data_IF_602378900250
#
_entry.id   IF_602378900250
#
_cell.length_a   1.000
_cell.length_b   1.000
_cell.length_c   1.000
_cell.angle_alpha   90.00
_cell.angle_beta   90.00
_cell.angle_gamma   90.00
#
_symmetry.space_group_name_H-M   'P 1'
#
loop_
_entity.id
_entity.type
_entity.pdbx_description
1 polymer ?
#
# COMPACT_ATOMS: atom_id res chain seq x y z
N UNK A 1 3.89 -11.35 -0.38
CA UNK A 1 3.49 -10.27 1.07
C UNK A 1 2.45 -9.33 0.27
N UNK A 2 1.76 -9.73 1.95
CA UNK A 2 0.65 -8.23 1.62
C UNK A 2 0.80 -7.32 2.55
N UNK A 3 0.05 -6.26 2.22
CA UNK A 3 0.56 -5.00 2.64
C UNK A 3 -0.40 -3.89 2.17
N UNK A 4 -1.46 -3.00 3.24
CA UNK A 4 -2.29 -2.10 2.89
C UNK A 4 -1.43 -0.28 2.17
N UNK A 5 -1.55 -0.35 0.82
CA UNK A 5 -1.14 0.84 0.20
C UNK A 5 -1.27 1.99 0.94
N UNK A 6 -0.29 3.07 1.20
CA UNK A 6 -0.26 3.95 1.93
C UNK A 6 -0.45 5.07 1.07
N UNK A 7 -0.19 4.64 -0.43
CA UNK A 7 -0.48 5.96 -1.55
C UNK A 7 -1.78 6.22 -2.00
N UNK A 8 -2.54 5.83 -1.25
CA UNK A 8 -4.26 5.54 -1.83
C UNK A 8 -4.35 6.90 -1.71
N UNK A 9 -5.15 7.52 -2.72
CA UNK A 9 -5.69 8.95 -3.39
C UNK A 9 -6.52 9.24 -1.50
N UNK A 10 -7.49 8.65 -0.93
CA UNK A 10 -8.39 9.13 0.25
C UNK A 10 -6.87 9.13 1.11
N UNK A 11 -6.07 8.66 1.21
CA UNK A 11 -4.68 8.66 2.15
C UNK A 11 -3.95 9.83 2.00
N UNK A 12 -3.50 10.25 0.75
CA UNK A 12 -3.34 11.31 0.37
C UNK A 12 -4.20 12.34 0.75
N UNK A 13 -5.34 13.00 0.00
CA UNK A 13 -6.04 13.89 0.79
C UNK A 13 -6.50 13.68 1.83
N UNK A 14 -6.78 12.94 2.70
CA UNK A 14 -6.64 12.96 3.99
C UNK A 14 -5.16 13.86 4.90
N UNK A 15 -4.37 13.73 4.64
CA UNK A 15 -2.83 14.07 4.85
C UNK A 15 -2.91 15.73 4.19
N UNK A 16 -3.21 16.00 2.72
CA UNK A 16 -3.16 17.20 2.43
C UNK A 16 -4.50 18.15 3.68
N UNK A 17 -5.65 17.52 3.31
CA UNK A 17 -7.02 18.38 4.03
C UNK A 17 -6.92 18.35 5.47
N UNK A 18 -6.45 17.41 5.95
CA UNK A 18 -6.54 16.91 7.23
C UNK A 18 -4.94 17.26 8.35
N UNK A 19 -3.94 17.39 7.62
CA UNK A 19 -2.17 17.51 8.15
C UNK A 19 -2.78 16.55 9.10
N UNK A 20 -3.31 15.51 9.06
CA UNK A 20 -3.02 13.56 9.49
C UNK A 20 -2.76 12.66 9.22
N UNK A 21 -2.28 11.79 9.70
CA UNK A 21 -1.93 10.50 9.46
C UNK A 21 -3.52 9.79 9.09
N UNK A 22 -3.40 9.69 7.65
CA UNK A 22 -4.81 8.71 8.04
C UNK A 22 -5.31 6.79 7.93
N UNK A 23 -6.41 7.23 9.53
CA UNK A 23 -7.07 5.97 9.59
C UNK A 23 -8.00 5.38 8.38
N UNK A 24 -7.24 4.27 8.16
CA UNK A 24 -8.14 3.54 6.76
C UNK A 24 -8.64 2.13 7.83
N UNK A 25 -9.50 1.60 6.97
CA UNK A 25 -9.90 0.72 7.12
C UNK A 25 -8.68 -0.71 7.10
N UNK A 26 -7.89 -0.60 6.33
CA UNK A 26 -6.36 -1.69 6.27
C UNK A 26 -5.62 -1.23 7.10
N UNK A 27 -5.59 0.56 7.65
CA UNK A 27 -4.82 0.70 9.11
C UNK A 27 -5.65 1.12 9.86
N UNK A 28 -6.32 0.47 10.86
CA UNK A 28 -7.07 0.49 12.32
C UNK A 28 -6.63 1.25 13.12
N UNK A 29 -4.78 1.41 13.00
CA UNK A 29 -4.46 1.88 14.97
C UNK A 29 -3.45 3.11 14.30
N UNK A 30 -3.18 3.65 15.26
CA UNK A 30 -2.74 5.51 14.68
C UNK A 30 -0.99 4.73 14.90
N UNK A 31 -0.75 6.18 14.51
CA UNK A 31 1.22 5.89 13.61
C UNK A 31 1.96 5.83 14.88
N UNK A 32 1.33 6.22 15.59
CA UNK A 32 1.59 5.36 17.38
C UNK A 32 2.24 4.14 18.30
N UNK A 33 0.73 3.59 17.39
CA UNK A 33 0.60 2.59 18.48
C UNK A 33 1.29 1.24 18.14
N UNK A 34 2.60 1.30 17.10
CA UNK A 34 2.92 0.11 16.64
C UNK A 34 3.79 0.45 16.12
N UNK A 35 5.17 0.31 16.73
CA UNK A 35 6.71 0.69 16.21
C UNK A 35 7.16 0.76 14.71
N UNK A 36 6.46 -0.95 14.21
CA UNK A 36 6.88 -1.10 13.07
C UNK A 36 6.06 -0.60 11.75
N UNK A 37 5.34 0.11 12.19
CA UNK A 37 4.33 0.59 10.45
C UNK A 37 5.09 0.94 9.98
N UNK A 38 5.63 0.42 8.88
CA UNK A 38 6.54 0.60 7.31
C UNK A 38 5.11 0.87 6.62
N UNK A 39 5.50 2.81 6.38
CA UNK A 39 4.68 3.26 5.14
C UNK A 39 5.90 2.56 3.79
N UNK A 40 4.85 1.90 3.34
CA UNK A 40 5.09 1.44 1.87
C UNK A 40 4.34 1.93 0.92
N UNK A 41 4.38 2.10 -0.20
CA UNK A 41 3.78 2.57 -1.41
C UNK A 41 3.93 1.32 -2.11
N UNK A 42 2.96 0.67 -3.22
CA UNK A 42 3.17 0.04 -4.35
C UNK A 42 4.41 -0.05 -5.28
N UNK A 43 4.27 1.49 -5.15
CA UNK A 43 6.17 1.59 -6.39
C UNK A 43 7.12 1.47 -5.41
N UNK A 44 7.31 1.65 -3.92
CA UNK A 44 8.49 1.15 -2.78
C UNK A 44 8.61 -0.04 -3.10
N UNK A 45 7.73 -0.83 -3.06
CA UNK A 45 7.88 -2.06 -3.49
C UNK A 45 8.42 -3.00 -4.16
N UNK A 46 8.03 -2.37 -5.13
CA UNK A 46 8.34 -2.28 -6.81
C UNK A 46 9.65 -2.23 -6.70
N UNK A 47 10.41 -0.95 -6.24
CA UNK A 47 11.63 -0.21 -6.72
C UNK A 47 12.61 -1.52 -5.40
N UNK A 48 12.00 -1.78 -4.28
CA UNK A 48 12.65 -2.77 -3.42
C UNK A 48 12.86 -4.01 -4.33
N UNK A 49 11.95 -4.70 -4.69
CA UNK A 49 12.01 -5.96 -5.65
C UNK A 49 12.64 -5.68 -6.79
N UNK A 50 13.20 -4.46 -7.76
CA UNK A 50 14.34 -3.93 -8.51
C UNK A 50 15.20 -4.52 -7.93
N UNK A 51 16.15 -3.58 -6.99
CA UNK A 51 17.32 -3.68 -6.11
C UNK A 51 17.70 -5.23 -5.59
N UNK A 52 16.52 -5.74 -4.95
CA UNK A 52 17.16 -7.38 -4.41
C UNK A 52 16.65 -8.23 -5.56
N UNK A 53 16.84 -8.04 -7.08
CA UNK A 53 16.32 -9.08 -8.29
C UNK A 53 15.43 -9.85 -7.77
N UNK A 54 14.25 -9.72 -6.81
CA UNK A 54 13.30 -10.32 -6.38
C UNK A 54 12.28 -10.08 -7.91
N UNK A 55 11.96 -11.90 -8.58
CA UNK A 55 10.89 -11.73 -9.29
C UNK A 55 9.71 -11.42 -8.72
N UNK A 56 8.59 -10.50 -9.70
CA UNK A 56 7.21 -10.15 -9.02
C UNK A 56 6.37 -11.57 -9.67
N UNK A 57 5.94 -12.77 -9.37
CA UNK A 57 5.26 -13.72 -10.02
C UNK A 57 3.70 -12.83 -10.70
N UNK A 58 3.06 -12.41 -9.51
CA UNK A 58 1.65 -12.12 -9.37
C UNK A 58 1.80 -10.65 -8.37
N UNK A 59 0.32 -10.06 -8.83
CA UNK A 59 0.04 -8.67 -8.16
C UNK A 59 -1.02 -8.79 -8.51
N UNK A 60 -1.77 -8.74 -7.06
CA UNK A 60 -3.36 -8.58 -6.53
C UNK A 60 -3.18 -7.35 -5.85
N UNK A 61 -4.13 -6.37 -6.37
CA UNK A 61 -4.74 -4.98 -5.81
C UNK A 61 -5.93 -5.17 -5.60
N UNK A 62 -6.00 -5.21 -4.17
CA UNK A 62 -7.98 -5.08 -3.74
C UNK A 62 -7.92 -3.57 -3.25
N UNK A 63 -9.35 -3.15 -3.31
CA UNK A 63 -10.18 -2.28 -3.60
C UNK A 63 -10.89 -2.38 -2.20
N UNK A 64 -11.87 -1.34 -1.87
CA UNK A 64 -12.98 -1.56 -1.08
C UNK A 64 -14.42 -2.41 -1.38
N UNK A 65 -14.63 -2.36 -2.85
CA UNK A 65 -15.44 -3.44 -3.18
C UNK A 65 -15.37 -4.16 -4.24
N UNK A 66 -13.48 -4.53 -4.37
CA UNK A 66 -13.17 -5.40 -5.67
C UNK A 66 -11.50 -5.01 -5.85
N UNK A 67 -11.29 -6.08 -6.96
CA UNK A 67 -9.59 -5.63 -7.45
C UNK A 67 -9.59 -4.58 -8.54
N UNK A 68 -9.00 -4.18 -8.06
CA UNK A 68 -8.58 -2.91 -8.72
C UNK A 68 -6.96 -3.42 -10.20
N UNK A 69 -7.84 -2.69 -11.42
CA UNK A 69 -6.84 -3.26 -12.18
C UNK A 69 -6.15 -2.15 -13.03
N UNK A 70 -6.84 -0.37 -12.40
CA UNK A 70 -6.60 0.82 -12.96
C UNK A 70 -6.09 2.00 -11.69
N UNK A 71 -4.64 2.30 -11.78
CA UNK A 71 -3.72 2.69 -11.60
C UNK A 71 -3.58 2.61 -10.01
N UNK A 72 -3.32 1.10 -9.79
CA UNK A 72 -3.34 0.74 -8.25
C UNK A 72 -2.96 1.89 -7.09
N UNK A 73 -1.74 2.33 -7.08
CA UNK A 73 -1.23 3.16 -6.33
C UNK A 73 -1.91 4.16 -5.86
N UNK A 74 -2.78 4.41 -6.59
CA UNK A 74 -3.48 5.78 -6.14
C UNK A 74 -5.13 4.68 -5.79
N UNK A 75 -5.64 3.92 -6.36
CA UNK A 75 -6.95 3.22 -6.43
C UNK A 75 -7.20 2.11 -5.43
N UNK A 76 -5.84 1.35 -5.01
CA UNK A 76 -5.67 0.17 -3.89
C UNK A 76 -5.71 0.29 -2.59
N UNK A 77 -6.34 0.03 -2.00
CA UNK A 77 -6.18 0.01 -0.64
C UNK A 77 -5.14 -1.33 0.44
N UNK A 78 -5.18 -2.58 -0.56
CA UNK A 78 -4.08 -3.06 -0.47
C UNK A 78 -3.67 -4.02 -1.56
N UNK A 79 -2.05 -4.16 -1.12
CA UNK A 79 -1.27 -4.88 -2.28
C UNK A 79 -1.14 -6.06 -1.49
N UNK A 80 -0.82 -7.23 -3.06
CA UNK A 80 -0.83 -8.51 -2.37
C UNK A 80 0.41 -8.91 -3.23
N UNK A 81 1.38 -8.68 -3.31
CA UNK A 81 2.84 -9.45 -4.24
C UNK A 81 3.33 -10.74 -3.89
N UNK A 82 3.06 -11.62 -4.80
CA UNK A 82 3.68 -12.89 -4.98
C UNK A 82 5.34 -13.06 -5.77
N UNK A 83 6.12 -12.96 -4.73
CA UNK A 83 7.38 -12.94 -4.98
C UNK A 83 8.25 -14.39 -5.16
N UNK A 84 9.14 -14.45 -6.33
CA UNK A 84 9.42 -15.50 -5.99
C UNK A 84 11.32 -14.89 -6.16
N UNK A 85 12.30 -16.01 -5.34
CA UNK A 85 13.82 -15.79 -5.17
C UNK A 85 14.46 -16.35 -6.17
#
# INVERSE_FOLDING_TARGET
>A
MGFPNFAFLQARLMLFFRGKAPITSSLPYRWYDTPNVRFLSISDFRHFCREKNLKVRDAHFLGKKGSITFWPNLFALTAIFVVTK
#
